data_IF_784075324183
#
_entry.id   IF_784075324183
#
_cell.length_a   1.000
_cell.length_b   1.000
_cell.length_c   1.000
_cell.angle_alpha   90.00
_cell.angle_beta   90.00
_cell.angle_gamma   90.00
#
_symmetry.space_group_name_H-M   'P 1'
#
loop_
_entity.id
_entity.type
_entity.pdbx_description
1 polymer ?
#
# COMPACT_ATOMS: atom_id res chain seq x y z
N UNK A 1 -8.63 -1.98 -9.27
CA UNK A 1 -8.06 -1.28 -9.23
C UNK A 1 -8.90 0.07 -8.65
N UNK A 2 -9.06 0.70 -7.71
CA UNK A 2 -10.13 2.29 -7.79
C UNK A 2 -8.89 3.25 -7.23
N UNK A 3 -9.64 4.57 -7.48
CA UNK A 3 -9.17 6.00 -7.31
C UNK A 3 -10.26 6.36 -6.50
N UNK A 4 -9.76 6.88 -4.91
CA UNK A 4 -10.52 8.31 -4.49
C UNK A 4 -9.83 9.03 -3.72
N UNK A 5 -10.07 10.85 -4.27
CA UNK A 5 -9.56 11.49 -3.29
C UNK A 5 -7.48 11.28 -3.77
N UNK A 6 -7.18 10.99 -4.60
CA UNK A 6 -5.35 11.03 -4.58
C UNK A 6 -5.11 9.67 -4.03
N UNK A 7 -5.83 8.69 -3.50
CA UNK A 7 -5.61 7.43 -3.20
C UNK A 7 -6.04 6.41 -4.06
N UNK A 8 -5.38 5.57 -4.16
CA UNK A 8 -4.89 4.34 -5.42
C UNK A 8 -5.36 3.39 -4.40
N UNK A 9 -5.95 2.26 -4.38
CA UNK A 9 -6.50 1.22 -3.86
C UNK A 9 -6.12 0.03 -4.73
N UNK A 10 -4.86 -1.08 -4.55
CA UNK A 10 -4.53 -2.17 -5.78
C UNK A 10 -4.98 -3.22 -4.80
N UNK A 11 -4.97 -4.44 -5.92
CA UNK A 11 -5.61 -5.58 -5.01
C UNK A 11 -4.27 -6.62 -5.30
N UNK A 12 -3.61 -7.00 -5.10
CA UNK A 12 -2.06 -7.98 -5.34
C UNK A 12 -2.61 -9.37 -5.66
N UNK A 13 -2.58 -9.41 -7.27
CA UNK A 13 -2.91 -10.96 -6.88
C UNK A 13 -2.10 -11.50 -8.42
N UNK A 14 -1.14 -10.80 -8.79
CA UNK A 14 0.39 -11.26 -9.29
C UNK A 14 1.26 -9.90 -8.59
N UNK A 15 2.70 -10.79 -9.10
CA UNK A 15 3.64 -9.38 -8.90
C UNK A 15 4.18 -8.65 -9.69
N UNK A 16 3.27 -8.15 -10.54
CA UNK A 16 4.18 -6.74 -11.71
C UNK A 16 3.04 -5.75 -11.46
N UNK A 17 2.44 -5.97 -10.48
CA UNK A 17 1.01 -4.63 -10.34
C UNK A 17 2.17 -3.62 -9.93
N UNK A 18 2.94 -3.46 -9.03
CA UNK A 18 3.58 -1.92 -8.56
C UNK A 18 4.18 -1.48 -9.83
N UNK A 19 4.67 -1.96 -10.85
CA UNK A 19 5.51 -1.21 -11.56
C UNK A 19 4.50 -0.12 -12.46
N UNK A 20 3.21 -0.80 -12.54
CA UNK A 20 2.05 0.34 -13.05
C UNK A 20 1.75 1.31 -13.01
N UNK A 21 1.94 1.34 -11.22
CA UNK A 21 1.16 2.36 -10.33
C UNK A 21 1.90 3.48 -10.45
N UNK A 22 3.72 3.24 -10.58
CA UNK A 22 4.17 4.31 -10.65
C UNK A 22 3.88 5.00 -11.43
N UNK A 23 3.59 5.13 -13.03
CA UNK A 23 3.53 6.02 -13.72
C UNK A 23 1.97 7.19 -13.40
N UNK A 24 1.35 6.43 -12.87
CA UNK A 24 0.07 7.26 -11.83
C UNK A 24 0.48 9.11 -11.22
N UNK A 25 1.20 9.87 -12.13
CA UNK A 25 1.40 11.04 -11.48
C UNK A 25 0.37 11.64 -10.63
N UNK A 26 -0.66 11.60 -10.40
CA UNK A 26 -1.97 12.73 -9.46
C UNK A 26 -1.98 11.82 -8.34
N UNK A 27 -1.71 10.79 -8.27
CA UNK A 27 -2.05 10.05 -7.14
C UNK A 27 -0.46 9.72 -5.94
N UNK A 28 -1.26 10.47 -4.88
CA UNK A 28 -0.02 10.51 -3.69
C UNK A 28 -0.33 9.45 -2.48
N UNK A 29 -1.41 9.13 -2.31
CA UNK A 29 -1.50 7.64 -1.49
C UNK A 29 -1.47 6.27 -2.20
N UNK A 30 -1.39 5.78 -1.50
CA UNK A 30 -1.42 3.99 -1.95
C UNK A 30 -1.96 3.06 -0.62
N UNK A 31 -2.97 2.35 -0.95
CA UNK A 31 -3.54 1.08 -0.33
C UNK A 31 -3.20 -0.20 -1.14
N UNK A 32 -2.34 -1.34 -0.81
CA UNK A 32 -1.96 -2.30 -1.06
C UNK A 32 -2.92 -3.00 -0.60
N UNK A 33 -3.89 -3.88 -0.83
CA UNK A 33 -5.06 -5.09 -0.42
C UNK A 33 -4.19 -6.54 -0.40
N UNK A 34 -3.85 -7.12 0.59
CA UNK A 34 -3.18 -8.00 0.07
C UNK A 34 -3.79 -9.05 1.29
N UNK A 35 -5.39 -9.19 1.51
CA UNK A 35 -6.02 -9.88 1.95
C UNK A 35 -6.38 -11.18 0.76
N UNK A 36 -5.90 -12.37 1.58
CA UNK A 36 -6.23 -13.39 0.83
C UNK A 36 -4.85 -14.18 0.46
N UNK A 37 -3.78 -13.66 0.31
CA UNK A 37 -2.07 -13.22 -0.49
C UNK A 37 -1.69 -14.10 0.57
N UNK A 38 -1.24 -15.65 0.48
CA UNK A 38 0.03 -16.04 1.53
C UNK A 38 1.46 -15.60 1.90
N UNK A 39 1.14 -16.09 3.40
CA UNK A 39 2.57 -15.36 4.03
C UNK A 39 4.27 -15.51 2.93
N UNK A 40 3.90 -16.59 2.38
CA UNK A 40 4.92 -16.52 1.81
C UNK A 40 5.10 -15.91 0.20
N UNK A 41 4.42 -15.67 -0.29
CA UNK A 41 4.00 -14.85 -1.25
C UNK A 41 4.69 -12.95 -1.03
N UNK A 42 3.94 -12.66 0.19
CA UNK A 42 4.41 -11.59 1.28
C UNK A 42 5.71 -11.31 1.29
N UNK A 43 6.42 -12.69 1.82
CA UNK A 43 7.76 -13.22 2.42
C UNK A 43 9.01 -11.99 1.17
N UNK A 44 7.95 -13.22 -0.46
CA UNK A 44 9.17 -12.69 -1.37
C UNK A 44 9.00 -11.49 -1.91
N UNK A 45 8.00 -10.55 -1.76
CA UNK A 45 7.97 -9.23 -2.16
C UNK A 45 8.23 -8.19 -1.23
N UNK A 46 8.17 -8.32 -0.05
CA UNK A 46 8.19 -7.39 1.10
C UNK A 46 9.62 -6.03 0.97
N UNK A 47 10.57 -6.76 0.57
CA UNK A 47 11.65 -5.55 0.02
C UNK A 47 11.08 -4.56 -1.08
N UNK A 48 10.38 -5.03 -1.91
CA UNK A 48 9.73 -4.04 -2.64
C UNK A 48 9.11 -3.26 -2.17
N UNK A 49 8.15 -3.57 -1.58
CA UNK A 49 7.21 -2.92 -0.32
C UNK A 49 7.78 -1.89 0.28
N UNK A 50 8.76 -2.01 0.67
CA UNK A 50 10.00 -0.92 1.73
C UNK A 50 10.01 -0.08 0.64
N UNK A 51 10.88 -0.66 -0.37
CA UNK A 51 11.31 0.15 -1.31
C UNK A 51 10.41 1.34 -1.37
N UNK A 52 9.39 1.11 -1.83
CA UNK A 52 7.90 1.78 -3.07
C UNK A 52 7.35 2.32 -1.37
N UNK A 53 7.19 2.01 -0.49
CA UNK A 53 6.95 3.17 0.77
C UNK A 53 7.74 4.13 0.93
N UNK A 54 9.17 3.81 0.84
CA UNK A 54 10.21 4.98 0.49
C UNK A 54 9.62 5.91 0.04
N UNK A 55 9.80 5.79 -0.94
CA UNK A 55 9.49 6.65 -2.34
C UNK A 55 8.38 7.44 -2.60
N UNK A 56 7.13 6.48 -1.75
CA UNK A 56 5.84 7.69 -1.54
C UNK A 56 5.90 8.51 -0.54
N UNK A 57 6.71 8.24 0.71
CA UNK A 57 7.07 8.93 2.09
C UNK A 57 7.91 10.22 1.58
N UNK A 58 8.77 10.08 0.73
CA UNK A 58 9.95 10.99 0.19
C UNK A 58 9.14 12.13 -1.12
N UNK A 59 7.74 11.82 -1.58
CA UNK A 59 7.52 12.77 -2.49
C UNK A 59 5.84 13.00 -1.28
N UNK A 60 6.01 12.89 -0.14
CA UNK A 60 4.76 13.59 0.89
C UNK A 60 3.71 12.82 1.00
N UNK A 61 3.39 11.30 0.36
CA UNK A 61 2.30 10.63 -0.13
C UNK A 61 2.52 9.64 1.13
N UNK A 62 1.13 8.86 1.30
CA UNK A 62 1.12 7.38 2.43
C UNK A 62 0.97 5.95 1.53
N UNK A 63 1.42 5.16 2.08
CA UNK A 63 1.44 3.65 1.85
C UNK A 63 1.02 2.97 3.10
N UNK A 64 0.05 2.08 2.83
CA UNK A 64 -0.53 1.76 3.81
C UNK A 64 -1.19 0.18 2.82
N UNK A 65 -0.63 -0.77 3.93
CA UNK A 65 -1.55 -2.58 3.55
C UNK A 65 -2.16 -3.22 4.43
N UNK A 66 -2.72 -3.25 3.37
CA UNK A 66 -4.62 -4.14 4.16
C UNK A 66 -3.83 -5.74 4.31
N UNK A 67 -3.62 -5.96 5.56
CA UNK A 67 -3.50 -7.32 5.86
C UNK A 67 -4.09 -8.01 7.22
N UNK A 68 -4.43 -8.81 7.34
CA UNK A 68 -4.77 -9.27 8.75
C UNK A 68 -3.62 -9.95 10.04
N UNK A 69 -2.27 -9.55 9.58
CA UNK A 69 -1.41 -9.77 10.48
C UNK A 69 -0.17 -8.74 10.20
N UNK A 70 0.71 -8.20 11.55
CA UNK A 70 2.09 -7.35 11.17
C UNK A 70 3.06 -8.01 10.56
N UNK A 71 3.64 -8.34 9.55
CA UNK A 71 4.61 -9.22 8.86
C UNK A 71 6.07 -8.28 8.80
N UNK A 72 5.60 -6.86 8.83
CA UNK A 72 7.25 -6.04 9.06
C UNK A 72 6.77 -5.01 9.62
N UNK A 73 7.50 -4.40 10.57
CA UNK A 73 7.32 -3.15 11.49
C UNK A 73 8.15 -1.98 10.82
N UNK A 74 8.49 -1.87 9.44
CA UNK A 74 8.79 -0.89 8.80
C UNK A 74 7.44 -0.63 7.74
N UNK A 75 6.65 -1.04 7.83
CA UNK A 75 5.28 -1.12 7.04
C UNK A 75 4.18 -0.62 7.79
N UNK A 76 2.97 0.16 7.21
CA UNK A 76 1.78 0.24 8.29
C UNK A 76 1.14 -0.67 7.08
N UNK A 77 0.32 -1.80 8.74
CA UNK A 77 -0.77 -2.41 7.98
C UNK A 77 -1.69 -2.16 8.97
N UNK A 78 -2.94 -2.49 8.09
CA UNK A 78 -4.02 -2.17 9.13
C UNK A 78 -5.22 -3.31 8.48
N UNK A 79 -6.06 -3.81 9.15
CA UNK A 79 -6.82 -4.72 9.05
C UNK A 79 -7.65 -4.68 7.99
N UNK A 80 -8.54 -3.64 7.57
CA UNK A 80 -9.68 -3.40 6.93
C UNK A 80 -9.12 -1.81 5.94
N UNK A 81 -9.76 -1.90 4.75
CA UNK A 81 -10.10 -0.75 4.14
C UNK A 81 -10.38 0.25 4.48
N UNK A 82 -11.50 0.45 5.30
CA UNK A 82 -11.75 1.80 6.12
C UNK A 82 -10.63 2.37 7.37
N UNK A 83 -10.00 1.37 7.91
CA UNK A 83 -9.00 1.51 8.45
C UNK A 83 -7.54 2.36 7.63
N UNK A 84 -7.33 2.10 6.74
CA UNK A 84 -6.54 2.26 5.90
C UNK A 84 -6.67 3.63 5.32
N UNK A 85 -8.17 3.88 5.37
CA UNK A 85 -8.68 5.55 4.09
C UNK A 85 -8.55 6.28 5.79
N UNK A 86 -8.92 5.65 7.12
CA UNK A 86 -8.94 6.92 7.76
C UNK A 86 -7.28 6.95 8.56
N UNK A 87 -6.01 6.28 8.69
CA UNK A 87 -5.15 6.53 8.32
C UNK A 87 -4.42 7.27 7.53
N UNK A 88 -4.64 7.39 6.24
CA UNK A 88 -4.40 8.21 5.18
C UNK A 88 -4.59 9.86 5.44
N UNK A 89 -5.95 10.11 5.92
CA UNK A 89 -6.75 11.15 6.35
C UNK A 89 -6.25 11.79 7.65
N UNK A 90 -5.90 11.03 8.33
CA UNK A 90 -5.08 11.57 9.59
C UNK A 90 -3.68 11.99 9.26
N UNK A 91 -3.21 11.59 8.46
CA UNK A 91 -1.40 11.50 7.50
C UNK A 91 -1.79 13.12 6.93
N UNK A 92 -2.61 13.59 6.52
CA UNK A 92 -3.05 14.50 5.61
C UNK A 92 -3.28 15.85 5.99
N UNK A 93 -3.48 15.57 7.69
CA UNK A 93 -3.90 16.72 8.81
C UNK A 93 -3.12 17.09 8.82
#
# INVERSE_FOLDING_TARGET
MSIKDNTLVFKLTESDVMVDIRDNNNINNFIADLRGVDLSVIAGIKDKFITFGRSIYDNNGSFVIIYDSIFDDNLTIVPTLEEAYDYIEIEEI
#
